data_IF_498206423296
#
_entry.id   IF_498206423296
#
_cell.length_a   1.000
_cell.length_b   1.000
_cell.length_c   1.000
_cell.angle_alpha   90.00
_cell.angle_beta   90.00
_cell.angle_gamma   90.00
#
_symmetry.space_group_name_H-M   'P 1'
#
loop_
_entity.id
_entity.type
_entity.pdbx_description
1 polymer ?
#
# COMPACT_ATOMS: atom_id res chain seq x y z
N UNK A 1 1.41 -57.75 -18.32
CA UNK A 1 2.59 -56.79 -17.55
C UNK A 1 2.75 -55.83 -18.69
N UNK A 2 1.84 -54.49 -19.48
CA UNK A 2 1.72 -53.10 -20.04
C UNK A 2 2.52 -52.37 -18.84
N UNK A 3 3.82 -52.37 -19.35
CA UNK A 3 4.68 -51.19 -18.63
C UNK A 3 4.12 -49.90 -18.52
N UNK A 4 3.72 -49.42 -16.97
CA UNK A 4 3.63 -48.44 -16.41
C UNK A 4 4.77 -47.40 -16.71
N UNK A 5 5.19 -46.82 -17.71
CA UNK A 5 6.19 -45.89 -18.03
C UNK A 5 5.59 -44.40 -17.37
N UNK A 6 6.13 -44.21 -16.21
CA UNK A 6 5.94 -42.92 -16.02
C UNK A 6 5.48 -41.56 -16.57
N UNK A 7 4.78 -41.21 -17.41
CA UNK A 7 4.12 -40.16 -17.92
C UNK A 7 4.04 -39.16 -16.65
N UNK A 8 4.77 -38.14 -17.39
CA UNK A 8 4.60 -36.63 -16.30
C UNK A 8 3.24 -36.75 -15.92
N UNK A 9 2.67 -36.16 -14.37
CA UNK A 9 1.46 -36.17 -14.51
C UNK A 9 0.71 -34.84 -14.80
N UNK A 10 0.55 -34.64 -16.05
CA UNK A 10 -0.94 -33.33 -16.60
C UNK A 10 -1.94 -33.77 -15.90
N UNK A 11 -2.68 -32.72 -16.09
CA UNK A 11 -4.06 -32.50 -15.73
C UNK A 11 -5.18 -32.62 -16.67
N UNK A 12 -4.31 -32.22 -17.42
CA UNK A 12 -5.03 -31.84 -19.37
C UNK A 12 -4.05 -32.54 -19.76
N UNK A 13 -4.97 -33.49 -20.73
CA UNK A 13 -4.03 -34.52 -21.70
C UNK A 13 -4.46 -35.90 -22.14
N UNK A 14 -5.72 -36.50 -21.24
CA UNK A 14 -6.31 -37.49 -21.81
C UNK A 14 -7.17 -37.77 -22.78
N UNK A 15 -6.95 -36.53 -23.88
CA UNK A 15 -7.97 -35.63 -24.94
C UNK A 15 -6.37 -35.59 -25.80
N UNK A 16 -5.76 -35.42 -25.45
CA UNK A 16 -4.77 -35.02 -26.50
C UNK A 16 -3.87 -36.61 -27.51
N UNK A 17 -3.73 -36.41 -28.67
CA UNK A 17 -2.89 -37.85 -29.19
C UNK A 17 -1.50 -37.48 -29.04
N UNK A 18 -0.62 -35.99 -28.76
CA UNK A 18 0.54 -35.79 -28.15
C UNK A 18 0.90 -34.84 -27.11
N UNK A 19 1.81 -34.57 -27.18
CA UNK A 19 2.26 -33.78 -26.24
C UNK A 19 2.21 -32.43 -26.98
N UNK A 20 1.96 -30.97 -25.56
CA UNK A 20 2.20 -29.68 -26.17
C UNK A 20 4.03 -29.38 -27.08
N UNK A 21 3.77 -28.68 -27.63
CA UNK A 21 5.23 -27.87 -28.68
C UNK A 21 6.21 -27.52 -27.26
N UNK A 22 7.45 -27.72 -27.31
CA UNK A 22 8.23 -26.47 -26.00
C UNK A 22 7.74 -25.37 -25.72
N UNK A 23 8.01 -24.71 -27.02
CA UNK A 23 7.51 -23.16 -27.09
C UNK A 23 5.87 -23.20 -25.66
N UNK A 24 5.07 -24.09 -26.07
CA UNK A 24 3.61 -23.74 -25.77
C UNK A 24 3.40 -23.71 -24.05
N UNK A 25 5.05 -25.19 -23.88
CA UNK A 25 4.84 -25.51 -22.27
C UNK A 25 5.68 -24.04 -22.01
N UNK A 26 6.76 -23.67 -22.21
CA UNK A 26 7.00 -22.33 -21.71
C UNK A 26 6.20 -21.22 -21.51
N UNK A 27 5.37 -21.53 -22.50
CA UNK A 27 4.40 -19.84 -22.36
C UNK A 27 3.58 -20.28 -21.25
N UNK A 28 3.14 -21.72 -21.07
CA UNK A 28 2.10 -21.89 -20.20
C UNK A 28 2.91 -22.26 -18.18
N UNK A 29 3.91 -22.16 -18.26
CA UNK A 29 4.63 -22.48 -17.18
C UNK A 29 4.55 -20.86 -16.29
N UNK A 30 3.84 -21.31 -15.30
CA UNK A 30 3.75 -20.02 -13.85
C UNK A 30 4.87 -20.67 -12.64
N UNK A 31 5.86 -22.27 -12.85
CA UNK A 31 6.07 -22.08 -11.35
C UNK A 31 7.18 -21.20 -11.08
N UNK A 32 7.86 -20.60 -11.97
CA UNK A 32 8.25 -19.74 -11.46
C UNK A 32 7.91 -18.52 -10.70
N UNK A 33 6.80 -18.07 -10.58
CA UNK A 33 6.08 -17.41 -9.73
C UNK A 33 4.93 -17.21 -9.01
N UNK A 34 4.14 -18.29 -10.04
CA UNK A 34 3.30 -19.09 -8.69
C UNK A 34 3.25 -19.85 -7.39
N UNK A 35 4.51 -20.54 -7.24
CA UNK A 35 5.21 -21.44 -6.39
C UNK A 35 4.61 -20.97 -4.70
N UNK A 36 4.79 -19.55 -4.98
CA UNK A 36 4.73 -18.69 -3.84
C UNK A 36 2.53 -18.76 -3.21
N UNK A 37 1.82 -19.40 -4.63
CA UNK A 37 0.64 -19.95 -3.94
C UNK A 37 0.67 -21.28 -3.03
N UNK A 38 1.60 -22.10 -2.89
CA UNK A 38 1.90 -23.75 -2.55
C UNK A 38 1.03 -23.62 -1.11
N UNK A 39 1.39 -22.95 -0.20
CA UNK A 39 0.73 -22.98 1.54
C UNK A 39 -0.77 -23.17 1.27
N UNK A 40 -1.45 -22.30 0.34
CA UNK A 40 -2.48 -21.57 0.15
C UNK A 40 -3.58 -22.98 -1.18
N UNK A 41 -2.91 -23.33 -1.67
CA UNK A 41 -3.15 -24.49 -2.30
C UNK A 41 -3.13 -25.64 -1.09
N UNK A 42 -2.31 -26.25 -0.80
CA UNK A 42 -2.70 -26.90 0.27
C UNK A 42 -3.42 -27.08 1.23
N UNK A 43 -3.73 -25.70 1.79
CA UNK A 43 -5.02 -25.46 2.59
C UNK A 43 -6.45 -25.51 1.41
N UNK A 44 -6.48 -25.26 0.71
CA UNK A 44 -7.74 -25.57 -0.13
C UNK A 44 -7.76 -26.80 -0.16
N UNK A 45 -6.69 -27.46 -0.81
CA UNK A 45 -6.60 -29.01 -0.59
C UNK A 45 -7.06 -29.92 0.39
N UNK A 46 -6.99 -29.37 1.64
CA UNK A 46 -7.63 -30.00 2.94
C UNK A 46 -8.85 -29.50 3.42
N UNK A 47 -9.41 -28.55 3.06
CA UNK A 47 -10.87 -28.10 3.08
C UNK A 47 -11.79 -28.45 1.69
N UNK A 48 -11.18 -29.24 0.89
CA UNK A 48 -11.86 -29.62 0.20
C UNK A 48 -12.10 -31.48 0.06
N UNK A 49 -10.94 -32.02 0.94
CA UNK A 49 -11.03 -33.19 1.04
C UNK A 49 -11.87 -33.38 2.27
N UNK A 50 -12.06 -32.48 3.24
CA UNK A 50 -13.34 -32.72 3.88
C UNK A 50 -14.71 -32.51 3.78
N UNK A 51 -14.58 -31.31 2.47
CA UNK A 51 -15.81 -31.84 1.95
C UNK A 51 -16.20 -32.86 0.98
N UNK A 52 -15.28 -33.43 0.24
CA UNK A 52 -15.95 -34.73 -0.31
C UNK A 52 -16.13 -35.61 0.87
N UNK A 53 -15.62 -35.70 1.75
CA UNK A 53 -15.91 -36.96 2.56
C UNK A 53 -17.43 -36.58 3.38
N UNK A 54 -17.53 -35.44 3.74
CA UNK A 54 -19.09 -34.56 4.00
C UNK A 54 -20.03 -35.24 2.81
N UNK A 55 -19.53 -34.94 1.49
CA UNK A 55 -20.83 -35.55 0.46
C UNK A 55 -20.36 -37.54 0.35
N UNK A 56 -19.79 -38.04 1.67
CA UNK A 56 -19.31 -39.59 0.85
C UNK A 56 -18.44 -39.82 -0.18
N UNK A 57 -17.87 -39.07 -0.46
CA UNK A 57 -17.03 -39.49 -1.28
C UNK A 57 -15.37 -40.05 -0.59
N UNK A 58 -15.56 -39.57 -0.06
CA UNK A 58 -14.15 -40.30 0.82
C UNK A 58 -15.27 -41.01 2.35
N UNK A 59 -14.12 -41.60 2.28
CA UNK A 59 -14.61 -42.74 3.57
C UNK A 59 -13.72 -41.69 4.95
N UNK A 60 -13.63 -42.21 5.76
CA UNK A 60 -13.38 -41.83 7.00
C UNK A 60 -11.67 -42.40 7.03
N UNK A 61 -11.26 -43.02 6.71
CA UNK A 61 -9.82 -43.72 6.71
C UNK A 61 -9.36 -43.02 5.23
N UNK A 62 -9.97 -42.85 4.23
CA UNK A 62 -9.42 -42.08 3.13
C UNK A 62 -9.49 -40.92 3.57
N UNK A 63 -10.20 -39.98 4.19
CA UNK A 63 -10.05 -38.51 4.68
C UNK A 63 -8.44 -38.69 5.73
N UNK A 64 -8.54 -39.42 6.52
CA UNK A 64 -7.43 -39.32 7.48
C UNK A 64 -6.18 -39.70 6.61
N UNK A 65 -5.86 -40.33 6.21
CA UNK A 65 -4.81 -40.36 5.16
C UNK A 65 -4.47 -39.62 4.12
N UNK A 66 -5.56 -38.65 3.46
CA UNK A 66 -5.44 -37.52 2.33
C UNK A 66 -5.09 -36.95 3.27
N UNK A 67 -5.72 -36.17 4.84
CA UNK A 67 -4.80 -35.16 5.17
C UNK A 67 -3.49 -35.06 5.42
N UNK A 68 -3.26 -35.89 6.73
CA UNK A 68 -1.64 -36.46 6.93
C UNK A 68 -0.89 -36.65 5.57
N UNK A 69 -1.39 -36.76 4.53
CA UNK A 69 0.09 -36.88 3.15
C UNK A 69 -0.10 -35.53 2.85
N UNK A 70 -1.35 -34.75 3.23
CA UNK A 70 -1.38 -32.92 2.54
C UNK A 70 -0.35 -31.96 4.07
N UNK A 71 -0.39 -32.67 5.32
CA UNK A 71 0.77 -32.26 6.27
C UNK A 71 1.99 -32.48 6.07
N UNK A 72 2.48 -34.05 5.48
CA UNK A 72 3.96 -34.09 5.17
C UNK A 72 4.29 -33.50 4.03
N UNK A 73 3.06 -33.06 3.00
CA UNK A 73 3.64 -31.95 1.60
C UNK A 73 3.88 -30.94 2.34
N UNK A 74 2.77 -30.27 3.04
CA UNK A 74 3.13 -29.09 3.08
C UNK A 74 4.53 -28.81 3.98
N UNK A 75 4.83 -29.71 5.46
CA UNK A 75 5.91 -29.65 5.64
C UNK A 75 7.39 -29.34 4.60
N UNK A 76 7.31 -30.84 3.61
CA UNK A 76 8.34 -30.95 2.43
C UNK A 76 8.45 -29.48 1.58
N UNK A 77 7.24 -28.89 1.19
CA UNK A 77 7.30 -27.57 0.61
C UNK A 77 8.01 -26.09 1.81
N UNK A 78 7.62 -26.33 2.63
CA UNK A 78 8.08 -25.14 3.75
C UNK A 78 9.32 -25.29 3.95
N UNK A 79 9.89 -26.57 3.64
CA UNK A 79 11.64 -26.96 4.20
C UNK A 79 12.31 -26.87 2.81
N UNK A 80 11.48 -26.89 1.84
CA UNK A 80 12.39 -27.18 0.13
C UNK A 80 12.73 -28.40 0.06
N UNK A 81 12.38 -29.86 0.78
CA UNK A 81 12.44 -30.95 0.19
C UNK A 81 11.56 -31.37 -1.02
N UNK A 82 10.39 -30.62 -1.12
CA UNK A 82 9.64 -29.97 -2.21
C UNK A 82 9.54 -29.49 -2.94
N UNK A 83 10.16 -29.05 -4.80
CA UNK A 83 9.77 -28.21 -5.08
C UNK A 83 9.39 -28.58 -6.78
N UNK A 84 9.18 -27.96 -7.30
CA UNK A 84 8.50 -27.90 -8.88
C UNK A 84 9.65 -28.16 -9.61
N UNK A 85 9.35 -28.98 -10.48
CA UNK A 85 10.34 -29.40 -11.97
C UNK A 85 10.14 -29.08 -12.94
N UNK A 86 11.03 -28.85 -14.03
CA UNK A 86 10.00 -28.48 -15.01
C UNK A 86 9.18 -29.02 -15.98
N UNK A 87 8.77 -30.49 -15.51
CA UNK A 87 7.63 -30.80 -16.27
C UNK A 87 5.96 -30.44 -15.82
N UNK A 88 6.23 -29.76 -14.72
CA UNK A 88 5.10 -29.05 -13.63
C UNK A 88 4.88 -27.79 -14.39
N UNK A 89 3.75 -27.29 -15.07
CA UNK A 89 3.32 -25.93 -15.61
C UNK A 89 3.03 -25.45 -14.50
N UNK A 90 2.46 -25.76 -13.04
CA UNK A 90 1.96 -24.72 -12.10
C UNK A 90 2.52 -25.28 -11.06
N UNK A 91 2.23 -24.30 -9.87
CA UNK A 91 1.97 -25.24 -8.47
C UNK A 91 1.03 -26.09 -8.23
N UNK A 92 -0.05 -25.76 -8.58
CA UNK A 92 -0.96 -26.89 -8.69
C UNK A 92 -0.81 -28.32 -9.21
N UNK A 93 -0.30 -28.23 -10.40
CA UNK A 93 0.21 -29.55 -10.87
C UNK A 93 1.39 -30.26 -10.08
N UNK A 94 2.14 -29.58 -10.06
CA UNK A 94 3.27 -29.81 -8.90
C UNK A 94 3.15 -30.51 -7.54
N UNK A 95 1.96 -29.77 -6.85
CA UNK A 95 1.34 -30.36 -5.57
C UNK A 95 0.37 -31.71 -5.64
N UNK A 96 0.08 -31.32 -6.57
CA UNK A 96 -0.94 -32.88 -7.36
C UNK A 96 0.22 -34.05 -7.58
N UNK A 97 1.03 -33.93 -8.01
CA UNK A 97 2.49 -35.02 -8.16
C UNK A 97 2.73 -35.38 -6.60
N UNK A 98 3.07 -34.33 -6.10
CA UNK A 98 3.61 -34.59 -4.37
C UNK A 98 2.78 -35.27 -3.81
N UNK A 99 1.36 -35.03 -3.90
CA UNK A 99 0.72 -35.60 -3.34
C UNK A 99 0.25 -37.50 -3.68
N UNK A 100 0.22 -37.80 -5.34
CA UNK A 100 -0.17 -38.73 -5.77
C UNK A 100 1.19 -40.04 -5.60
N UNK A 101 2.39 -39.50 -4.91
CA UNK A 101 3.49 -40.23 -4.74
C UNK A 101 3.59 -40.52 -3.28
N UNK A 102 2.52 -39.91 -2.36
CA UNK A 102 2.73 -39.95 -1.06
C UNK A 102 1.20 -40.68 -0.58
N UNK A 103 -0.11 -41.08 -1.49
CA UNK A 103 -1.11 -41.57 -1.03
C UNK A 103 -1.33 -42.63 -2.17
N UNK A 104 -0.79 -42.65 -3.45
CA UNK A 104 -1.23 -43.27 -4.35
C UNK A 104 -2.21 -42.05 -5.51
N UNK A 105 -2.28 -42.75 -6.71
CA UNK A 105 -3.37 -42.68 -7.83
C UNK A 105 -4.87 -42.66 -7.04
N UNK A 106 -5.22 -44.16 -6.72
CA UNK A 106 -6.47 -44.38 -6.50
C UNK A 106 -6.46 -43.35 -5.48
N UNK A 107 -6.07 -42.81 -3.73
CA UNK A 107 -6.62 -41.78 -3.34
C UNK A 107 -6.52 -40.65 -4.10
N UNK A 108 -5.12 -40.30 -4.57
CA UNK A 108 -4.57 -39.11 -4.85
C UNK A 108 -5.62 -38.46 -5.90
N UNK A 109 -5.98 -39.09 -6.59
CA UNK A 109 -6.91 -39.00 -8.08
C UNK A 109 -8.37 -38.92 -7.57
N UNK A 110 -9.11 -38.93 -5.94
CA UNK A 110 -10.23 -38.74 -5.66
C UNK A 110 -10.35 -37.22 -5.27
N UNK A 111 -9.25 -36.51 -4.93
CA UNK A 111 -8.95 -35.41 -4.80
C UNK A 111 -9.53 -34.48 -6.08
N UNK A 112 -9.88 -34.59 -6.90
CA UNK A 112 -10.06 -33.76 -8.11
C UNK A 112 -11.65 -33.80 -8.38
N UNK A 113 -12.02 -35.04 -7.92
CA UNK A 113 -13.58 -34.81 -7.89
C UNK A 113 -14.55 -33.30 -7.44
N UNK A 114 -15.09 -32.89 -8.51
CA UNK A 114 -15.99 -31.70 -8.42
C UNK A 114 -15.28 -30.53 -7.63
N UNK A 115 -14.21 -30.64 -8.31
CA UNK A 115 -12.90 -29.20 -8.36
C UNK A 115 -12.82 -28.98 -9.91
N UNK A 116 -12.23 -27.61 -9.97
CA UNK A 116 -11.75 -27.15 -11.02
C UNK A 116 -10.60 -26.13 -10.90
N UNK A 117 -9.63 -26.26 -11.68
CA UNK A 117 -8.57 -25.24 -11.36
C UNK A 117 -8.86 -23.33 -11.57
N UNK A 118 -10.23 -23.71 -12.60
CA UNK A 118 -10.94 -21.98 -12.48
C UNK A 118 -11.30 -21.07 -11.08
N UNK A 119 -11.94 -21.85 -10.49
CA UNK A 119 -12.59 -22.17 -8.65
C UNK A 119 -11.17 -21.76 -7.69
N UNK A 120 -10.24 -23.17 -8.07
CA UNK A 120 -9.38 -23.16 -6.98
C UNK A 120 -8.57 -21.81 -7.51
N UNK A 121 -7.96 -21.46 -8.32
CA UNK A 121 -7.00 -20.15 -8.83
C UNK A 121 -6.89 -19.14 -8.75
N UNK A 122 -8.76 -18.57 -8.63
CA UNK A 122 -9.42 -17.62 -8.07
C UNK A 122 -9.71 -17.74 -6.46
N UNK A 123 -9.84 -18.83 -5.84
CA UNK A 123 -9.41 -18.71 -4.05
C UNK A 123 -8.47 -18.13 -3.56
N UNK A 124 -7.72 -19.06 -4.83
CA UNK A 124 -5.61 -19.12 -3.85
C UNK A 124 -5.16 -17.38 -4.02
N UNK A 125 -5.77 -16.92 -5.57
CA UNK A 125 -5.21 -15.70 -5.40
C UNK A 125 -6.10 -14.35 -4.27
N UNK A 126 -7.15 -14.93 -3.99
CA UNK A 126 -7.74 -14.14 -2.84
C UNK A 126 -7.13 -14.24 -1.83
N UNK A 127 -7.07 -15.13 -1.22
CA UNK A 127 -6.24 -15.22 -0.18
C UNK A 127 -5.18 -15.53 0.26
N UNK A 128 -4.56 -15.68 -1.03
CA UNK A 128 -2.30 -14.69 -1.03
C UNK A 128 -2.94 -13.09 -0.97
N UNK A 129 -3.69 -12.61 -1.87
CA UNK A 129 -3.66 -10.76 -1.56
C UNK A 129 -4.47 -10.74 -0.12
N UNK A 130 -4.85 -11.09 0.26
CA UNK A 130 -5.58 -10.92 1.88
C UNK A 130 -4.51 -11.00 2.49
N UNK A 131 -3.40 -11.76 2.72
CA UNK A 131 -2.87 -11.91 3.70
C UNK A 131 -1.69 -11.01 3.00
N UNK A 132 -1.41 -10.23 1.95
CA UNK A 132 -0.38 -9.76 1.30
C UNK A 132 -0.93 -7.98 1.63
N UNK A 133 -2.28 -7.88 1.59
CA UNK A 133 -2.63 -6.73 2.17
C UNK A 133 -2.56 -6.28 3.25
N UNK A 134 -2.44 -7.36 4.22
CA UNK A 134 -2.34 -7.12 5.79
C UNK A 134 -0.68 -6.78 5.71
N UNK A 135 0.24 -7.08 5.33
CA UNK A 135 1.99 -7.24 5.16
C UNK A 135 1.61 -5.35 4.32
N UNK A 136 1.19 -5.57 4.14
CA UNK A 136 1.51 -3.84 2.88
C UNK A 136 0.86 -2.73 3.88
N UNK A 137 -0.13 -3.01 4.75
CA UNK A 137 -1.02 -2.04 5.89
C UNK A 137 0.13 -1.90 6.83
N UNK A 138 0.42 -3.40 7.39
CA UNK A 138 1.27 -3.34 8.58
C UNK A 138 2.75 -2.00 8.26
N UNK A 139 3.14 -2.49 7.25
CA UNK A 139 4.28 -1.28 6.79
C UNK A 139 4.22 -0.11 6.43
N UNK A 140 2.94 -0.03 5.77
CA UNK A 140 2.31 1.53 6.11
C UNK A 140 2.45 2.29 7.18
N UNK A 141 1.53 0.88 8.46
CA UNK A 141 1.65 1.94 9.44
C UNK A 141 3.09 2.32 10.37
N UNK A 142 4.28 1.57 9.85
CA UNK A 142 5.33 1.56 10.56
C UNK A 142 5.70 2.99 9.91
N UNK A 143 5.47 3.49 8.48
CA UNK A 143 5.96 5.03 7.92
C UNK A 143 5.05 5.86 8.81
N UNK A 144 3.48 5.21 9.11
CA UNK A 144 3.05 6.36 9.55
C UNK A 144 3.34 6.60 11.08
N UNK A 145 3.73 5.62 11.55
CA UNK A 145 4.27 5.60 13.01
C UNK A 145 5.55 6.80 13.39
N UNK A 146 6.74 6.20 12.19
CA UNK A 146 7.88 6.99 11.89
C UNK A 146 7.65 8.85 11.89
N UNK A 147 6.62 8.76 11.05
CA UNK A 147 6.27 10.43 10.65
C UNK A 147 5.28 10.94 12.03
N UNK A 148 4.54 10.40 12.99
CA UNK A 148 3.76 10.61 14.28
C UNK A 148 5.10 10.78 14.78
N UNK A 149 6.47 9.66 15.46
CA UNK A 149 7.34 9.99 16.39
C UNK A 149 8.30 11.11 16.21
N UNK A 150 8.31 11.23 14.71
CA UNK A 150 9.04 12.98 14.04
C UNK A 150 7.96 13.84 14.64
N UNK A 151 7.16 13.80 14.33
CA UNK A 151 6.31 15.18 15.02
C UNK A 151 6.04 15.93 16.38
N UNK A 152 5.82 14.36 17.21
CA UNK A 152 5.73 14.27 18.24
C UNK A 152 7.07 15.25 18.85
N UNK A 153 8.20 14.87 18.60
CA UNK A 153 9.55 15.00 18.89
C UNK A 153 10.15 16.45 18.73
N UNK A 154 9.04 16.73 17.61
CA UNK A 154 9.06 18.31 17.47
C UNK A 154 8.22 19.04 17.15
N UNK A 155 7.40 19.20 18.57
CA UNK A 155 6.13 19.86 18.44
C UNK A 155 5.70 21.52 18.03
N UNK A 156 7.09 21.91 18.43
CA UNK A 156 7.64 23.92 18.37
C UNK A 156 8.43 24.36 16.94
N UNK A 157 8.26 23.47 16.21
CA UNK A 157 9.42 23.60 15.22
C UNK A 157 8.99 24.10 13.90
N UNK A 158 9.14 25.67 14.03
CA UNK A 158 8.58 25.98 12.37
C UNK A 158 9.01 26.03 11.27
N UNK A 159 8.65 26.20 10.34
CA UNK A 159 8.84 25.82 8.85
C UNK A 159 8.20 26.51 7.96
N UNK A 160 8.48 27.88 6.75
CA UNK A 160 7.77 27.90 5.80
C UNK A 160 6.41 26.83 5.25
N UNK A 161 5.83 26.93 5.05
CA UNK A 161 4.22 26.41 4.20
C UNK A 161 4.39 26.90 3.02
N UNK A 162 3.91 25.67 1.99
CA UNK A 162 4.30 26.01 0.67
C UNK A 162 3.39 25.83 -0.40
N UNK A 163 3.03 26.62 -1.43
CA UNK A 163 2.45 26.56 -2.23
C UNK A 163 3.27 26.54 -3.51
N UNK A 164 3.05 25.75 -4.86
CA UNK A 164 3.74 26.29 -5.71
C UNK A 164 5.20 25.70 -5.16
N UNK A 165 5.74 25.39 -4.13
CA UNK A 165 7.09 25.35 -4.05
C UNK A 165 7.92 27.35 -3.51
N UNK A 166 6.78 27.85 -3.37
CA UNK A 166 7.02 29.25 -2.76
C UNK A 166 6.32 29.19 -1.51
N UNK A 167 7.05 30.24 -0.89
CA UNK A 167 6.70 30.24 0.94
C UNK A 167 5.69 30.82 0.62
N UNK A 168 4.46 30.35 1.60
CA UNK A 168 3.10 30.32 1.67
C UNK A 168 2.84 31.05 3.75
N UNK A 169 2.00 30.51 4.32
CA UNK A 169 2.24 31.18 6.06
C UNK A 169 3.05 29.74 6.66
N UNK A 170 3.00 30.20 7.46
CA UNK A 170 4.46 29.72 8.56
C UNK A 170 3.21 28.18 9.23
N UNK A 171 4.15 27.32 8.71
CA UNK A 171 3.46 25.60 9.63
C UNK A 171 4.56 25.37 10.76
N UNK A 172 4.12 24.36 11.33
CA UNK A 172 4.67 23.75 12.32
C UNK A 172 5.21 21.76 11.38
N UNK A 173 6.42 21.84 11.62
CA UNK A 173 7.18 20.86 10.89
C UNK A 173 6.03 19.79 11.26
N UNK A 174 5.83 19.17 12.81
CA UNK A 174 4.56 18.08 13.24
C UNK A 174 3.20 18.19 11.97
N UNK A 175 2.75 19.60 11.84
CA UNK A 175 1.52 19.73 10.56
C UNK A 175 1.89 18.90 9.63
N UNK A 176 3.06 19.29 8.83
CA UNK A 176 3.72 19.23 7.67
C UNK A 176 4.01 17.63 7.40
N UNK A 177 4.57 16.89 8.36
CA UNK A 177 4.92 15.22 8.40
C UNK A 177 3.34 14.77 8.52
N UNK A 178 2.22 15.22 9.28
CA UNK A 178 1.06 14.73 9.76
C UNK A 178 0.70 14.77 8.78
N UNK A 179 0.53 15.73 7.69
CA UNK A 179 0.03 15.78 6.55
C UNK A 179 -0.07 14.58 5.39
N UNK A 180 1.11 13.92 5.37
CA UNK A 180 1.59 12.51 4.57
C UNK A 180 1.06 11.56 6.07
N UNK A 181 1.10 11.18 7.14
CA UNK A 181 0.45 10.54 7.14
C UNK A 181 -1.35 10.33 7.46
N UNK A 182 -1.71 11.47 7.51
CA UNK A 182 -3.38 11.05 6.80
C UNK A 182 -3.62 10.37 5.58
N UNK A 183 -2.74 10.66 4.71
CA UNK A 183 -2.63 10.16 3.18
C UNK A 183 -2.71 8.81 3.39
N UNK A 184 -1.42 8.18 4.28
CA UNK A 184 -1.38 6.51 4.64
C UNK A 184 -2.27 6.22 5.44
N UNK A 185 -3.18 6.91 6.12
CA UNK A 185 -4.02 6.11 6.71
C UNK A 185 -5.05 6.13 6.10
N UNK A 186 -5.56 6.81 5.16
CA UNK A 186 -6.72 6.29 4.08
C UNK A 186 -6.07 5.11 2.72
N UNK A 187 -5.01 4.87 2.66
CA UNK A 187 -4.41 4.16 2.08
C UNK A 187 -4.55 2.70 2.44
N UNK A 188 -4.59 2.36 4.09
CA UNK A 188 -5.04 0.98 4.94
C UNK A 188 -6.53 1.16 4.89
N UNK A 189 -7.42 2.23 5.00
CA UNK A 189 -8.46 1.87 4.90
C UNK A 189 -9.14 1.84 4.23
N UNK A 190 -8.71 2.04 2.64
CA UNK A 190 -8.90 1.20 1.34
C UNK A 190 -9.06 -0.07 1.00
N UNK A 191 -7.72 -0.53 1.56
CA UNK A 191 -7.10 -2.23 2.18
C UNK A 191 -7.94 -2.58 2.78
N UNK A 192 -8.69 -1.80 4.14
CA UNK A 192 -9.53 -2.70 4.88
C UNK A 192 -11.07 -2.98 4.06
N UNK A 193 -11.77 -2.14 3.64
CA UNK A 193 -12.60 -1.96 2.22
C UNK A 193 -12.79 -2.61 1.07
N UNK A 194 -11.76 -3.00 0.63
CA UNK A 194 -11.13 -3.98 -0.29
C UNK A 194 -11.45 -5.47 0.24
N UNK A 195 -10.55 -5.31 1.56
CA UNK A 195 -10.48 -6.91 1.93
C UNK A 195 -12.50 -7.71 2.15
N UNK A 196 -12.79 -6.64 2.72
CA UNK A 196 -14.67 -6.63 3.18
C UNK A 196 -14.84 -7.63 1.66
N UNK A 197 -14.98 -6.94 0.62
CA UNK A 197 -15.33 -7.15 -0.99
C UNK A 197 -15.04 -8.91 -1.41
N UNK A 198 -13.55 -8.52 -0.80
CA UNK A 198 -12.58 -10.27 -1.18
C UNK A 198 -13.12 -11.41 -0.22
N UNK A 199 -13.62 -11.21 0.57
CA UNK A 199 -13.73 -11.63 1.35
C UNK A 199 -14.34 -12.77 0.96
N UNK A 200 -15.08 -13.51 -0.12
CA UNK A 200 -15.75 -14.26 -0.73
C UNK A 200 -15.45 -14.95 -1.74
N UNK A 201 -15.59 -16.89 -1.16
CA UNK A 201 -15.02 -17.82 -2.07
C UNK A 201 -15.19 -18.60 -2.93
N UNK A 202 -14.36 -18.23 -4.50
CA UNK A 202 -14.92 -18.83 -5.74
C UNK A 202 -14.84 -20.43 -5.43
N UNK A 203 -14.67 -20.72 -4.24
CA UNK A 203 -14.57 -22.65 -4.53
C UNK A 203 -16.09 -23.52 -4.47
N UNK A 204 -15.81 -24.43 -5.16
CA UNK A 204 -17.11 -24.76 -5.59
C UNK A 204 -18.18 -24.23 -6.44
N UNK A 205 -17.79 -23.61 -7.55
CA UNK A 205 -18.12 -23.55 -8.85
C UNK A 205 -17.84 -23.75 -9.48
N UNK A 206 -16.70 -24.72 -9.78
CA UNK A 206 -16.14 -25.77 -10.56
C UNK A 206 -15.93 -25.27 -12.02
N UNK A 207 -15.85 -25.38 -12.94
CA UNK A 207 -15.21 -24.56 -14.04
C UNK A 207 -15.62 -23.26 -14.72
N UNK A 208 -16.96 -23.11 -14.59
CA UNK A 208 -17.93 -22.17 -14.71
C UNK A 208 -19.33 -22.16 -14.22
N UNK A 209 -19.73 -23.79 -13.94
CA UNK A 209 -21.62 -24.07 -14.01
C UNK A 209 -22.08 -24.58 -12.26
N UNK A 210 -20.90 -24.36 -11.28
CA UNK A 210 -20.81 -24.85 -10.16
C UNK A 210 -20.99 -26.28 -10.31
N UNK A 211 -20.65 -27.14 -9.18
CA UNK A 211 -20.37 -28.30 -9.34
C UNK A 211 -21.35 -29.04 -8.71
N UNK A 212 -21.47 -30.29 -9.48
CA UNK A 212 -22.53 -30.99 -9.41
C UNK A 212 -22.88 -31.74 -8.46
N UNK A 213 -21.84 -32.39 -7.42
CA UNK A 213 -21.48 -33.25 -6.45
C UNK A 213 -22.06 -33.06 -5.35
N UNK A 214 -23.12 -32.17 -5.43
CA UNK A 214 -23.83 -31.32 -3.59
C UNK A 214 -22.70 -30.75 -2.84
N UNK A 215 -21.64 -30.54 -3.52
CA UNK A 215 -20.76 -30.12 -2.07
C UNK A 215 -21.15 -29.02 -1.56
N UNK A 216 -20.79 -28.58 -0.56
CA UNK A 216 -21.02 -27.44 0.17
C UNK A 216 -19.92 -26.15 0.22
N UNK A 217 -19.86 -25.51 -0.30
CA UNK A 217 -19.20 -24.03 -0.99
C UNK A 217 -19.23 -23.13 0.34
N UNK A 218 -19.83 -23.20 1.18
CA UNK A 218 -19.91 -22.04 2.53
C UNK A 218 -19.09 -22.70 3.36
N UNK A 219 -18.93 -24.66 3.21
CA UNK A 219 -18.26 -24.81 4.65
C UNK A 219 -16.25 -24.83 3.92
N UNK A 220 -16.64 -24.70 2.20
CA UNK A 220 -14.87 -24.61 1.94
C UNK A 220 -14.50 -22.85 2.43
N UNK A 221 -15.56 -21.82 2.37
CA UNK A 221 -15.42 -20.63 2.48
C UNK A 221 -15.33 -20.57 4.74
N UNK A 222 -15.87 -21.01 5.08
CA UNK A 222 -15.62 -21.07 6.45
C UNK A 222 -13.95 -21.53 6.71
N UNK A 223 -13.90 -23.02 6.10
CA UNK A 223 -12.49 -23.67 6.45
C UNK A 223 -11.74 -22.66 6.06
N UNK A 224 -11.06 -21.74 5.04
CA UNK A 224 -10.33 -20.94 4.38
C UNK A 224 -10.92 -19.84 4.92
N UNK A 225 -11.77 -19.28 5.64
CA UNK A 225 -11.72 -17.78 6.39
C UNK A 225 -11.92 -16.86 5.21
N UNK A 226 -12.73 -17.26 4.58
CA UNK A 226 -14.45 -16.52 3.81
C UNK A 226 -15.20 -16.20 4.53
N UNK A 227 -15.74 -15.13 4.37
CA UNK A 227 -17.24 -14.99 4.94
C UNK A 227 -18.70 -15.62 4.33
N UNK A 228 -18.17 -15.98 3.15
CA UNK A 228 -19.01 -16.89 2.58
C UNK A 228 -18.51 -17.77 0.72
N UNK A 229 -19.54 -18.17 0.34
CA UNK A 229 -19.21 -18.58 -1.27
C UNK A 229 -19.64 -17.19 -2.05
N UNK A 230 -18.91 -17.44 -3.10
CA UNK A 230 -19.55 -16.03 -4.37
C UNK A 230 -21.05 -16.86 -4.19
N UNK A 231 -21.97 -15.71 -5.09
CA UNK A 231 -23.26 -16.11 -5.56
C UNK A 231 -23.66 -16.61 -7.09
N UNK A 232 -22.36 -16.40 -8.02
CA UNK A 232 -22.29 -17.20 -9.43
C UNK A 232 -21.37 -17.54 -9.89
N UNK A 233 -21.32 -18.57 -10.09
CA UNK A 233 -19.95 -19.44 -10.35
C UNK A 233 -19.50 -18.86 -11.80
N UNK A 234 -20.16 -18.72 -12.82
CA UNK A 234 -19.21 -17.92 -14.11
C UNK A 234 -18.50 -16.44 -13.74
N UNK A 235 -19.33 -15.50 -12.68
CA UNK A 235 -18.45 -14.47 -11.77
C UNK A 235 -17.35 -15.01 -11.20
N UNK A 236 -17.68 -15.94 -10.06
CA UNK A 236 -16.40 -16.30 -9.15
C UNK A 236 -15.34 -16.78 -10.14
N UNK A 237 -15.50 -17.34 -11.56
CA UNK A 237 -14.53 -18.18 -11.58
C UNK A 237 -13.69 -16.90 -12.86
N UNK A 238 -14.49 -16.25 -13.29
CA UNK A 238 -14.37 -15.06 -14.52
C UNK A 238 -13.78 -13.88 -14.43
N UNK A 239 -14.38 -12.91 -12.83
CA UNK A 239 -13.91 -11.79 -12.48
C UNK A 239 -12.41 -11.75 -11.73
N UNK A 240 -12.00 -11.08 -11.79
CA UNK A 240 -10.92 -10.13 -11.39
C UNK A 240 -10.79 -8.61 -11.01
N UNK A 241 -12.04 -8.50 -10.62
CA UNK A 241 -11.83 -6.77 -10.40
C UNK A 241 -11.28 -6.70 -9.11
N UNK A 242 -11.29 -7.76 -7.91
CA UNK A 242 -10.42 -7.50 -6.81
C UNK A 242 -9.22 -7.35 -6.53
N UNK A 243 -8.53 -8.01 -7.95
CA UNK A 243 -7.13 -7.89 -8.46
C UNK A 243 -6.61 -6.42 -8.92
N UNK A 244 -8.02 -5.74 -9.67
CA UNK A 244 -7.80 -4.31 -10.04
C UNK A 244 -8.15 -3.29 -9.17
N UNK A 245 -8.58 -3.34 -8.28
CA UNK A 245 -9.40 -2.74 -6.89
C UNK A 245 -7.76 -2.81 -6.40
N UNK A 246 -7.38 -3.85 -5.49
CA UNK A 246 -6.00 -3.98 -5.01
C UNK A 246 -4.85 -3.15 -5.51
N UNK A 247 -4.84 -3.65 -7.23
CA UNK A 247 -3.90 -2.73 -7.30
C UNK A 247 -3.59 -1.39 -7.94
N UNK A 248 -5.28 -1.24 -7.96
CA UNK A 248 -5.64 0.40 -7.33
C UNK A 248 -4.84 1.39 -6.25
N UNK A 249 -5.16 0.41 -5.11
CA UNK A 249 -4.98 0.83 -3.79
C UNK A 249 -3.02 0.77 -3.07
N UNK A 250 -2.57 -0.05 -4.02
CA UNK A 250 -1.17 -0.65 -4.21
C UNK A 250 -0.69 0.65 -4.64
N UNK A 251 -1.02 1.09 -6.38
CA UNK A 251 -0.38 1.80 -6.64
C UNK A 251 -0.50 3.89 -5.88
N UNK A 252 -1.95 3.80 -5.28
CA UNK A 252 -2.41 5.05 -4.52
C UNK A 252 -1.51 4.91 -3.78
N UNK A 253 -0.84 4.13 -2.65
CA UNK A 253 0.11 3.97 -2.19
C UNK A 253 1.52 4.47 -2.29
N UNK A 254 1.54 3.79 -3.48
CA UNK A 254 2.83 4.24 -3.98
C UNK A 254 2.98 6.00 -4.98
N UNK A 255 2.16 6.14 -5.11
CA UNK A 255 1.84 7.78 -4.96
C UNK A 255 1.78 8.46 -3.62
N UNK A 256 0.66 8.13 -3.21
CA UNK A 256 1.32 8.97 -1.67
C UNK A 256 2.74 9.50 -1.41
N UNK A 257 3.60 7.79 -1.32
CA UNK A 257 4.70 7.42 -0.95
C UNK A 257 6.17 8.52 -1.61
N UNK A 258 5.49 8.52 -2.91
CA UNK A 258 6.21 9.35 -3.82
C UNK A 258 6.69 10.74 -3.44
N UNK A 259 4.97 11.28 -2.87
CA UNK A 259 4.87 12.75 -2.39
C UNK A 259 6.13 13.04 -1.25
N UNK A 260 6.13 12.01 0.54
CA UNK A 260 7.12 12.22 0.75
C UNK A 260 8.78 11.92 0.51
N UNK A 261 8.52 11.05 -0.40
CA UNK A 261 9.95 11.11 -1.34
C UNK A 261 10.35 12.47 -1.58
N UNK A 262 9.76 13.59 -2.42
CA UNK A 262 9.45 14.31 -2.98
C UNK A 262 10.02 15.31 -1.68
N UNK A 263 9.44 15.72 -0.92
CA UNK A 263 10.09 16.20 0.56
C UNK A 263 10.81 16.11 0.66
N UNK A 264 11.44 15.20 1.12
CA UNK A 264 13.31 14.68 1.89
C UNK A 264 13.77 14.67 0.72
N UNK A 265 13.93 14.65 -0.70
CA UNK A 265 14.61 15.05 -1.75
C UNK A 265 14.75 16.46 -1.73
N UNK A 266 13.97 17.37 -1.88
CA UNK A 266 14.02 19.03 -1.81
C UNK A 266 14.45 19.21 -0.39
N UNK A 267 14.25 18.74 0.69
CA UNK A 267 14.31 19.20 2.13
C UNK A 267 15.92 18.88 2.74
N UNK A 268 16.49 17.81 2.39
CA UNK A 268 18.16 17.40 1.62
C UNK A 268 19.13 18.36 1.02
N UNK A 269 18.57 18.81 0.13
CA UNK A 269 19.35 19.95 -0.93
C UNK A 269 19.80 20.48 0.27
N UNK A 270 21.55 21.36 -1.00
CA UNK A 270 22.05 22.40 -0.13
C UNK A 270 21.67 23.31 0.29
N UNK A 271 20.56 24.11 -1.07
CA UNK A 271 19.83 25.21 -1.33
C UNK A 271 19.06 25.48 0.21
N UNK A 272 18.47 24.06 0.30
CA UNK A 272 17.17 24.11 1.58
C UNK A 272 17.81 23.91 3.06
N UNK A 273 18.52 22.28 2.79
CA UNK A 273 19.57 22.44 4.30
C UNK A 273 18.37 22.25 5.82
N UNK A 274 17.06 21.92 5.17
CA UNK A 274 15.84 21.70 5.81
C UNK A 274 16.13 20.03 7.00
N UNK A 275 16.97 19.01 6.47
CA UNK A 275 16.94 17.92 7.17
C UNK A 275 18.18 17.34 6.60
N UNK A 276 18.58 16.62 7.62
CA UNK A 276 19.51 15.39 6.99
C UNK A 276 19.87 14.29 7.16
N UNK A 277 19.85 13.13 6.25
CA UNK A 277 19.91 11.83 6.12
C UNK A 277 20.86 11.00 7.09
N UNK A 278 20.08 10.20 7.96
CA UNK A 278 21.39 8.88 8.17
C UNK A 278 22.23 8.31 7.07
N UNK A 279 23.72 8.28 8.19
CA UNK A 279 24.33 7.36 6.88
C UNK A 279 23.59 6.39 6.54
N UNK A 280 23.16 5.20 7.47
CA UNK A 280 22.45 4.14 6.92
C UNK A 280 21.63 4.14 6.01
N UNK A 281 20.50 5.33 5.75
CA UNK A 281 19.54 5.78 4.79
C UNK A 281 20.37 6.38 3.41
N UNK A 282 21.45 6.69 3.54
CA UNK A 282 22.13 7.93 2.08
C UNK A 282 23.22 6.86 1.90
N UNK A 283 23.56 7.65 0.48
CA UNK A 283 24.57 6.74 -0.37
C UNK A 283 25.55 8.58 -0.39
N UNK A 284 26.80 8.17 -0.19
CA UNK A 284 27.77 8.72 -0.25
C UNK A 284 28.38 9.45 -1.44
N UNK A 285 29.52 9.88 -1.49
CA UNK A 285 30.60 10.32 -2.69
C UNK A 285 31.88 9.91 -2.31
N UNK A 286 32.81 9.31 -3.36
CA UNK A 286 33.83 8.87 -2.95
C UNK A 286 35.07 9.65 -2.76
N UNK A 287 34.66 10.89 -3.20
CA UNK A 287 35.05 12.55 -3.77
C UNK A 287 34.79 13.52 -2.00
N UNK A 288 33.44 13.42 -2.77
CA UNK A 288 32.60 14.77 -1.90
C UNK A 288 32.52 13.97 0.00
N UNK A 289 32.94 14.48 1.14
CA UNK A 289 32.60 13.44 2.14
C UNK A 289 31.46 14.04 3.08
N UNK A 290 30.57 15.25 2.72
CA UNK A 290 30.08 16.22 2.89
C UNK A 290 28.47 15.60 2.08
N UNK A 291 28.36 15.01 0.90
CA UNK A 291 27.86 14.64 0.01
C UNK A 291 26.39 13.39 0.48
N UNK A 292 25.15 14.01 0.73
CA UNK A 292 24.84 12.41 0.99
C UNK A 292 23.04 12.47 -0.04
N UNK A 293 23.10 11.09 -0.76
CA UNK A 293 21.98 11.42 -1.67
C UNK A 293 20.64 10.61 -1.06
N UNK A 294 19.43 11.09 -1.72
CA UNK A 294 18.43 10.44 -1.04
C UNK A 294 18.01 9.42 -1.72
N UNK A 295 18.76 8.36 -1.46
CA UNK A 295 18.63 6.89 -2.69
C UNK A 295 17.23 6.32 -2.63
N UNK A 296 16.94 6.18 -1.34
CA UNK A 296 15.68 5.42 -0.51
C UNK A 296 14.36 6.31 -1.06
N UNK A 297 14.32 7.54 -1.30
CA UNK A 297 13.17 8.26 -1.50
C UNK A 297 13.08 8.54 -2.64
N UNK A 298 14.37 8.52 -3.69
CA UNK A 298 14.23 8.35 -5.38
C UNK A 298 13.64 7.41 -5.88
N UNK A 299 14.38 5.94 -4.88
CA UNK A 299 13.83 4.90 -5.68
C UNK A 299 11.83 4.64 -5.69
N UNK A 300 11.68 5.26 -3.95
CA UNK A 300 10.44 5.34 -3.44
C UNK A 300 9.73 6.09 -4.83
N UNK A 301 10.39 7.08 -5.44
CA UNK A 301 9.48 7.98 -6.00
C UNK A 301 9.64 7.50 -7.89
N UNK A 302 10.58 6.58 -7.98
CA UNK A 302 10.78 5.91 -9.89
C UNK A 302 9.79 4.67 -9.57
N UNK A 303 9.45 3.94 -8.34
CA UNK A 303 8.93 2.85 -8.33
C UNK A 303 7.49 3.05 -8.62
N UNK A 304 6.94 3.95 -7.39
CA UNK A 304 5.30 4.79 -7.90
C UNK A 304 5.00 4.44 -9.33
N UNK A 305 5.68 4.88 -10.37
CA UNK A 305 5.58 4.86 -11.61
C UNK A 305 5.31 2.95 -12.23
N UNK A 306 6.23 2.02 -11.46
CA UNK A 306 6.01 0.88 -11.45
C UNK A 306 4.71 0.56 -11.32
N UNK A 307 4.22 0.70 -10.04
CA UNK A 307 2.79 0.09 -9.51
C UNK A 307 1.63 0.90 -10.70
N UNK A 308 1.84 1.94 -11.10
CA UNK A 308 1.14 2.31 -11.92
C UNK A 308 0.87 1.95 -13.03
N UNK A 309 1.69 1.08 -13.70
CA UNK A 309 2.23 1.05 -14.94
C UNK A 309 1.24 -1.04 -14.69
N UNK A 310 1.60 -1.10 -13.78
CA UNK A 310 1.32 -2.56 -13.22
C UNK A 310 -0.51 -2.86 -13.16
N UNK A 311 -1.17 -1.55 -12.54
CA UNK A 311 -2.32 -1.39 -12.46
C UNK A 311 -3.17 -1.40 -13.96
N UNK A 312 -2.54 -0.30 -14.64
CA UNK A 312 -2.94 -0.09 -16.10
C UNK A 312 -2.72 -1.41 -16.96
N UNK A 313 -2.03 -2.14 -16.68
CA UNK A 313 -1.59 -3.13 -17.68
C UNK A 313 -2.76 -4.34 -17.45
N UNK A 314 -2.83 -4.52 -15.91
CA UNK A 314 -3.86 -5.21 -15.55
C UNK A 314 -5.25 -5.02 -16.46
N UNK A 315 -5.68 -3.50 -15.76
CA UNK A 315 -7.18 -3.05 -16.68
C UNK A 315 -7.04 -3.09 -18.09
N UNK A 316 -5.96 -3.27 -19.06
CA UNK A 316 -5.97 -3.21 -20.34
C UNK A 316 -6.15 -4.63 -20.55
N UNK A 317 -5.30 -6.00 -19.83
CA UNK A 317 -5.69 -7.07 -19.56
C UNK A 317 -7.44 -7.35 -19.39
N UNK A 318 -7.62 -7.11 -18.19
CA UNK A 318 -9.42 -7.19 -18.38
C UNK A 318 -10.40 -6.87 -19.22
N UNK A 319 -10.09 -6.09 -19.57
CA UNK A 319 -10.62 -5.19 -20.88
C UNK A 319 -11.45 -5.80 -21.79
N UNK A 320 -12.59 -5.98 -22.05
CA UNK A 320 -13.03 -6.60 -22.86
C UNK A 320 -13.30 -8.64 -23.05
N UNK A 321 -12.66 -8.75 -22.30
CA UNK A 321 -13.04 -10.64 -21.84
C UNK A 321 -14.29 -11.28 -22.30
N UNK A 322 -14.22 -11.91 -23.07
CA UNK A 322 -15.73 -13.05 -23.17
C UNK A 322 -15.86 -13.47 -21.53
N UNK A 323 -17.11 -13.76 -21.39
CA UNK A 323 -17.30 -14.78 -19.82
C UNK A 323 -16.97 -16.03 -20.67
N UNK A 324 -16.59 -17.32 -19.62
CA UNK A 324 -16.09 -17.09 -18.59
C UNK A 324 -14.45 -16.89 -18.09
N UNK A 325 -13.94 -17.92 -17.47
CA UNK A 325 -12.55 -18.50 -17.56
C UNK A 325 -12.03 -18.19 -18.64
N UNK A 326 -10.94 -16.97 -19.14
CA UNK A 326 -10.07 -16.75 -20.49
C UNK A 326 -8.37 -16.92 -19.71
N UNK A 327 -7.75 -17.59 -20.62
CA UNK A 327 -6.50 -17.76 -20.15
C UNK A 327 -5.47 -16.75 -20.26
N UNK A 328 -5.82 -15.46 -20.64
CA UNK A 328 -5.54 -13.96 -20.26
C UNK A 328 -5.29 -13.73 -18.73
N UNK A 329 -6.52 -14.84 -18.33
CA UNK A 329 -6.69 -14.65 -16.85
C UNK A 329 -5.42 -15.06 -16.12
N UNK A 330 -4.33 -15.69 -16.28
CA UNK A 330 -3.00 -16.05 -15.58
C UNK A 330 -2.04 -15.02 -15.45
N UNK A 331 -2.53 -13.92 -16.39
CA UNK A 331 -1.78 -12.48 -15.95
C UNK A 331 -2.24 -11.69 -15.10
N UNK A 332 -3.11 -12.07 -13.65
CA UNK A 332 -3.23 -11.01 -12.99
C UNK A 332 -2.37 -11.17 -11.89
N UNK A 333 -1.38 -12.32 -11.48
CA UNK A 333 -0.96 -12.35 -10.48
C UNK A 333 0.61 -11.68 -10.83
N UNK A 334 0.83 -12.16 -11.80
CA UNK A 334 2.57 -10.68 -11.47
C UNK A 334 2.60 -9.74 -11.40
N UNK A 335 2.06 -9.15 -12.21
CA UNK A 335 1.97 -7.55 -11.70
C UNK A 335 1.50 -7.16 -10.07
N UNK A 336 0.65 -8.10 -9.61
CA UNK A 336 0.49 -8.04 -7.92
C UNK A 336 1.09 -8.42 -7.79
N UNK A 337 2.00 -9.27 -7.49
CA UNK A 337 3.32 -10.08 -6.67
C UNK A 337 4.84 -9.11 -7.09
N UNK A 338 4.48 -8.59 -8.31
CA UNK A 338 5.88 -7.14 -8.40
C UNK A 338 5.30 -6.31 -7.61
N UNK A 339 3.67 -5.56 -7.51
CA UNK A 339 3.24 -4.27 -6.91
C UNK A 339 3.45 -4.67 -5.07
N UNK A 340 3.66 -5.70 -4.62
CA UNK A 340 4.21 -6.46 -3.20
C UNK A 340 4.80 -6.16 -2.55
N UNK A 341 5.48 -7.14 -3.79
CA UNK A 341 7.43 -6.85 -3.57
C UNK A 341 8.07 -5.71 -3.17
N UNK A 342 7.56 -4.50 -4.16
CA UNK A 342 8.16 -3.70 -4.54
C UNK A 342 7.97 -2.79 -3.05
N UNK A 343 6.61 -3.05 -2.41
CA UNK A 343 6.03 -2.18 -1.22
C UNK A 343 6.54 -3.12 -0.08
N UNK A 344 6.99 -4.14 0.05
CA UNK A 344 7.64 -4.86 1.08
C UNK A 344 9.32 -4.77 1.26
N UNK A 345 9.88 -4.03 -0.09
CA UNK A 345 11.40 -3.73 0.02
C UNK A 345 10.69 -1.72 0.57
N UNK A 346 10.14 -0.87 -0.18
CA UNK A 346 10.03 0.53 0.08
C UNK A 346 9.70 0.80 1.33
N UNK A 347 8.84 0.35 2.02
CA UNK A 347 7.67 0.34 3.64
C UNK A 347 8.68 0.43 4.50
N UNK A 348 10.11 -0.68 4.64
CA UNK A 348 10.68 -0.80 6.13
C UNK A 348 11.52 0.15 5.49
N UNK A 349 12.17 0.93 4.44
CA UNK A 349 13.39 1.41 3.93
C UNK A 349 12.65 2.94 4.02
N UNK A 350 11.91 3.50 4.06
CA UNK A 350 10.92 4.83 4.11
C UNK A 350 11.03 4.86 5.59
N UNK A 351 10.51 4.17 6.37
CA UNK A 351 9.93 4.11 7.92
C UNK A 351 11.23 4.35 8.28
N UNK A 352 12.59 3.49 7.94
CA UNK A 352 13.79 3.70 9.12
C UNK A 352 14.47 5.20 8.59
N UNK A 353 14.26 5.29 7.24
CA UNK A 353 14.85 6.89 6.85
C UNK A 353 14.15 7.93 7.39
N UNK A 354 12.82 7.71 7.35
CA UNK A 354 12.08 8.67 8.01
C UNK A 354 12.41 8.96 9.83
N UNK A 355 12.56 7.61 10.38
CA UNK A 355 12.51 7.81 12.17
C UNK A 355 14.14 8.32 12.17
N UNK A 356 14.97 8.15 11.43
CA UNK A 356 16.69 8.54 11.51
C UNK A 356 16.63 10.21 11.25
N UNK A 357 15.75 10.70 10.12
CA UNK A 357 16.26 11.96 9.66
C UNK A 357 16.05 12.85 10.42
N UNK A 358 17.01 13.63 10.75
CA UNK A 358 17.17 14.83 11.68
C UNK A 358 17.03 16.18 10.77
N UNK A 359 15.85 17.39 11.56
CA UNK A 359 15.97 18.50 11.15
C UNK A 359 16.75 19.75 11.67
N UNK A 360 16.69 20.46 10.53
CA UNK A 360 17.74 21.57 10.81
C UNK A 360 16.94 22.69 11.31
N UNK A 361 16.51 22.54 12.62
CA UNK A 361 15.08 23.47 13.27
C UNK A 361 15.30 25.08 13.12
N UNK A 362 16.91 25.45 13.35
CA UNK A 362 17.07 26.53 13.68
C UNK A 362 17.11 27.55 11.90
N UNK A 363 17.38 26.27 10.94
CA UNK A 363 17.11 27.09 9.30
C UNK A 363 15.45 26.97 8.90
N UNK A 364 14.72 26.08 9.75
CA UNK A 364 13.54 26.00 8.96
C UNK A 364 13.24 27.43 9.84
N UNK A 365 12.90 27.57 10.91
CA UNK A 365 12.37 28.76 11.99
C UNK A 365 12.77 30.25 10.70
N UNK A 366 13.74 30.45 10.67
CA UNK A 366 14.94 31.51 10.02
C UNK A 366 14.44 31.48 8.65
N UNK A 367 14.36 30.36 7.44
CA UNK A 367 12.96 30.65 6.44
C UNK A 367 11.77 31.05 6.41
N UNK A 368 10.76 30.85 7.66
CA UNK A 368 9.83 30.73 7.58
C UNK A 368 8.83 32.19 7.44
N UNK A 369 9.46 33.21 8.14
CA UNK A 369 8.92 35.00 7.70
C UNK A 369 9.50 35.16 6.32
N UNK A 370 10.37 34.69 5.81
CA UNK A 370 10.77 34.86 4.44
C UNK A 370 10.15 35.36 3.38
N UNK A 371 10.17 36.49 3.08
CA UNK A 371 9.18 37.02 1.60
C UNK A 371 7.97 37.25 1.96
N UNK A 372 7.85 38.04 3.11
CA UNK A 372 6.67 38.98 3.80
C UNK A 372 5.48 38.09 3.92
N UNK A 373 5.84 36.67 4.28
CA UNK A 373 5.03 35.67 4.42
C UNK A 373 3.61 36.04 5.59
N UNK A 374 3.95 36.99 6.61
CA UNK A 374 3.06 37.47 7.42
C UNK A 374 2.35 38.15 6.82
N UNK A 375 2.19 39.23 6.00
CA UNK A 375 1.25 40.21 5.30
C UNK A 375 0.17 39.14 5.09
N UNK A 376 -0.30 38.08 5.04
CA UNK A 376 -1.73 37.85 5.19
C UNK A 376 -2.02 37.83 6.12
N UNK A 377 -1.57 37.41 7.52
CA UNK A 377 -1.96 37.51 9.01
C UNK A 377 -2.22 39.41 9.24
N UNK A 378 -1.83 40.01 8.53
CA UNK A 378 -2.08 41.61 8.59
C UNK A 378 -3.46 41.54 7.96
N UNK A 379 -3.75 41.15 7.24
CA UNK A 379 -4.72 41.13 5.92
C UNK A 379 -5.95 40.65 6.85
N UNK A 380 -5.48 39.28 7.53
CA UNK A 380 -6.71 38.46 8.26
C UNK A 380 -6.80 39.30 9.96
N UNK A 381 -5.71 39.82 10.48
CA UNK A 381 -5.60 40.55 11.27
C UNK A 381 -6.64 41.81 11.36
N UNK A 382 -6.66 42.19 10.33
CA UNK A 382 -7.50 43.62 9.58
C UNK A 382 -9.11 42.60 9.76
N UNK A 383 -9.38 42.12 9.14
CA UNK A 383 -10.51 41.23 9.32
C UNK A 383 -11.37 40.90 10.28
N UNK A 384 -10.51 40.28 11.41
CA UNK A 384 -11.01 40.35 12.70
C UNK A 384 -11.16 41.88 13.60
N UNK A 385 -10.83 43.09 12.83
CA UNK A 385 -11.47 44.28 13.54
C UNK A 385 -12.63 44.64 13.07
N UNK A 386 -12.97 44.17 11.78
CA UNK A 386 -14.19 44.48 11.03
C UNK A 386 -13.82 45.20 10.00
N UNK A 387 -12.75 45.07 9.38
CA UNK A 387 -12.45 45.86 7.98
C UNK A 387 -12.73 44.74 6.77
N UNK A 388 -13.19 44.89 5.64
CA UNK A 388 -13.38 44.38 4.64
C UNK A 388 -12.28 43.99 4.07
N UNK A 389 -12.33 42.36 3.39
CA UNK A 389 -11.34 41.85 3.01
C UNK A 389 -10.64 42.25 2.00
N UNK A 390 -10.90 42.93 1.19
CA UNK A 390 -10.19 43.72 -0.19
C UNK A 390 -9.78 44.94 0.34
N UNK A 391 -9.97 45.97 1.82
CA UNK A 391 -9.28 46.89 2.51
C UNK A 391 -8.27 46.06 3.12
N UNK A 392 -8.56 45.33 3.60
CA UNK A 392 -7.18 44.56 4.53
C UNK A 392 -5.88 44.20 3.79
N UNK A 393 -6.54 43.37 2.45
CA UNK A 393 -5.52 42.97 1.89
C UNK A 393 -4.53 44.34 0.85
N UNK A 394 -5.69 45.50 0.46
CA UNK A 394 -4.58 46.64 0.01
C UNK A 394 -3.88 46.81 1.08
N UNK A 395 -4.36 47.45 2.39
CA UNK A 395 -3.70 48.12 3.84
C UNK A 395 -2.37 46.78 3.58
N UNK A 396 -2.38 45.28 3.78
CA UNK A 396 -1.26 44.25 3.38
C UNK A 396 -0.14 44.81 2.90
N UNK A 397 -0.91 44.71 1.76
CA UNK A 397 0.45 45.32 0.30
C UNK A 397 0.80 46.28 0.25
N UNK A 398 -0.01 47.24 1.23
CA UNK A 398 1.30 48.45 1.10
C UNK A 398 1.94 48.63 2.16
N UNK A 399 1.67 47.95 3.10
CA UNK A 399 2.59 47.24 4.02
C UNK A 399 3.76 47.05 3.87
N UNK A 400 3.84 45.57 2.84
CA UNK A 400 4.70 45.01 2.42
C UNK A 400 5.55 46.59 1.70
N UNK A 401 5.24 46.85 0.68
CA UNK A 401 5.79 47.85 -0.23
C UNK A 401 6.82 48.76 0.42
N UNK A 402 6.03 49.17 1.60
CA UNK A 402 6.32 49.94 2.68
C UNK A 402 8.32 49.59 3.22
N UNK A 403 8.02 48.54 3.58
CA UNK A 403 8.54 47.48 4.50
C UNK A 403 9.88 46.79 3.40
N UNK A 404 9.81 46.62 2.09
CA UNK A 404 10.77 46.45 0.75
C UNK A 404 11.44 48.04 0.96
N UNK A 405 11.09 48.86 0.48
CA UNK A 405 11.25 50.09 -0.11
C UNK A 405 12.58 50.42 1.61
N UNK A 406 12.08 49.79 2.85
CA UNK A 406 13.06 50.09 3.72
C UNK A 406 14.18 49.13 4.02
N UNK A 407 13.56 48.44 3.80
CA UNK A 407 15.18 46.76 3.46
C UNK A 407 14.73 46.19 5.11
N UNK A 408 13.52 46.27 5.74
CA UNK A 408 13.15 45.92 7.10
C UNK A 408 12.43 44.78 6.82
N UNK A 409 11.47 44.00 7.93
CA UNK A 409 10.73 43.12 8.46
C UNK A 409 9.55 43.83 8.49
N UNK A 410 8.19 42.79 8.04
CA UNK A 410 6.89 43.88 8.50
C UNK A 410 6.72 43.78 9.69
N UNK A 411 7.71 43.50 10.72
CA UNK A 411 7.39 43.77 12.16
C UNK A 411 8.76 44.72 12.97
N UNK A 412 9.50 45.43 11.75
CA UNK A 412 10.40 46.13 12.14
C UNK A 412 9.70 47.38 11.42
N UNK A 413 8.34 47.77 10.79
CA UNK A 413 7.75 49.43 10.26
C UNK A 413 7.47 49.83 11.57
N UNK A 414 7.18 50.85 11.79
CA UNK A 414 7.23 52.14 12.94
C UNK A 414 5.37 52.07 13.31
N UNK A 415 5.13 52.27 13.93
CA UNK A 415 3.48 52.74 14.28
C UNK A 415 2.80 53.45 13.61
N UNK A 416 3.42 54.78 13.30
CA UNK A 416 3.25 55.82 12.50
C UNK A 416 2.78 55.04 10.87
N UNK A 417 3.75 54.04 10.47
CA UNK A 417 4.05 53.96 9.30
C UNK A 417 2.57 52.53 8.93
N UNK A 418 2.65 51.63 9.89
CA UNK A 418 1.29 51.00 10.10
C UNK A 418 0.00 51.53 10.00
N UNK A 419 -0.23 52.68 10.65
CA UNK A 419 -1.82 53.92 11.05
C UNK A 419 -1.43 54.31 9.38
N UNK A 420 -0.29 54.85 8.36
CA UNK A 420 -0.43 55.36 7.43
C UNK A 420 -0.86 54.09 6.27
N UNK A 421 -1.04 52.88 6.40
CA UNK A 421 -1.28 51.90 5.86
C UNK A 421 -2.70 51.68 5.66
N UNK A 422 -3.19 51.62 7.06
CA UNK A 422 -4.62 51.62 7.69
C UNK A 422 -5.09 52.66 8.95
N UNK A 423 -5.43 53.20 9.43
CA UNK A 423 -6.17 53.75 10.83
C UNK A 423 -6.59 52.62 11.61
N UNK A 424 -6.45 51.30 11.47
CA UNK A 424 -7.03 49.75 11.51
C UNK A 424 -5.90 49.23 12.29
N UNK A 425 -4.98 49.41 11.28
CA UNK A 425 -3.40 48.53 12.20
C UNK A 425 -3.06 49.68 13.91
N UNK A 426 -3.47 49.14 14.58
CA UNK A 426 -3.11 49.32 15.97
C UNK A 426 -1.36 48.56 16.47
N UNK A 427 -0.71 48.89 16.86
CA UNK A 427 0.35 48.05 17.34
C UNK A 427 -0.09 46.75 17.77
N UNK A 428 -1.18 46.29 18.12
CA UNK A 428 -1.66 45.11 18.17
C UNK A 428 -1.35 43.98 17.12
N UNK A 429 -1.66 45.01 16.06
CA UNK A 429 -1.11 43.92 14.84
C UNK A 429 0.01 42.88 14.79
N UNK A 430 1.21 44.01 15.42
CA UNK A 430 2.44 42.85 15.92
C UNK A 430 2.42 41.44 16.82
N UNK A 431 1.41 40.91 17.18
CA UNK A 431 0.67 39.95 17.98
C UNK A 431 0.73 38.80 16.89
N UNK A 432 0.74 38.86 15.14
CA UNK A 432 0.60 38.15 14.81
C UNK A 432 2.26 38.22 13.56
N UNK A 433 2.42 39.38 13.61
CA UNK A 433 3.85 39.60 12.91
C UNK A 433 5.32 38.80 13.34
N UNK A 434 5.18 37.85 14.01
CA UNK A 434 5.96 36.78 14.31
C UNK A 434 5.59 35.29 14.18
N UNK A 435 6.66 34.35 13.47
CA UNK A 435 5.93 33.15 12.96
C UNK A 435 5.27 32.54 14.46
N UNK A 436 5.38 32.57 15.56
CA UNK A 436 4.70 32.33 16.88
C UNK A 436 3.58 32.48 16.79
N UNK A 437 2.90 33.60 16.58
CA UNK A 437 1.79 34.43 16.13
C UNK A 437 0.78 33.72 15.36
N UNK A 438 1.34 33.81 14.07
CA UNK A 438 1.06 33.35 12.88
C UNK A 438 0.40 32.14 13.17
N UNK A 439 1.24 31.30 13.57
CA UNK A 439 0.85 29.87 13.83
C UNK A 439 -0.01 29.86 14.91
N UNK A 440 0.30 30.42 15.73
CA UNK A 440 -0.99 30.28 17.01
C UNK A 440 -2.32 30.79 16.81
N UNK A 441 -2.58 32.06 15.37
CA UNK A 441 -3.64 31.97 14.59
C UNK A 441 -4.62 31.49 14.38
N UNK A 442 -3.67 30.27 14.07
CA UNK A 442 -4.64 29.37 13.33
C UNK A 442 -5.05 28.01 13.92
N UNK A 443 -5.84 27.83 14.66
CA UNK A 443 -6.20 27.42 16.07
C UNK A 443 -7.52 26.92 15.52
N UNK A 444 -8.26 27.10 14.52
CA UNK A 444 -9.29 25.99 14.12
C UNK A 444 -8.95 24.95 13.92
N UNK A 445 -9.91 23.77 13.78
CA UNK A 445 -9.85 22.35 13.58
C UNK A 445 -8.72 22.26 12.19
N UNK A 446 -7.83 21.10 12.25
CA UNK A 446 -7.06 20.70 11.43
C UNK A 446 -6.15 22.05 11.52
N UNK A 447 -6.15 23.47 11.74
CA UNK A 447 -5.05 23.88 11.52
C UNK A 447 -3.90 23.99 12.27
N UNK A 448 -2.75 24.82 11.99
CA UNK A 448 -1.29 24.38 12.78
C UNK A 448 -0.85 24.56 13.79
N UNK A 449 -2.23 25.51 15.06
CA UNK A 449 -1.52 25.65 16.03
C UNK A 449 -1.48 24.90 16.93
N UNK A 450 -0.18 24.62 17.90
CA UNK A 450 0.16 24.01 18.57
C UNK A 450 -0.85 22.86 19.60
N UNK A 451 -2.23 23.33 19.96
CA UNK A 451 -2.94 22.24 20.28
C UNK A 451 -3.96 21.80 19.42
N UNK A 452 -3.87 21.97 18.19
CA UNK A 452 -4.70 21.66 16.83
C UNK A 452 -3.94 20.47 16.49
N UNK A 453 -2.41 20.71 16.40
CA UNK A 453 -1.65 19.61 15.85
C UNK A 453 -1.40 18.54 17.01
N UNK A 454 -1.56 18.76 17.80
CA UNK A 454 -1.32 17.97 19.37
C UNK A 454 -2.77 16.97 19.56
N UNK A 455 -4.03 17.77 19.32
CA UNK A 455 -4.82 17.29 18.93
C UNK A 455 -5.46 16.08 17.84
N UNK A 456 -4.92 16.61 16.70
CA UNK A 456 -4.61 15.62 15.11
C UNK A 456 -4.03 14.31 15.37
N UNK A 457 -2.69 14.77 16.18
CA UNK A 457 -1.52 13.59 16.30
C UNK A 457 -2.38 12.65 17.51
N UNK A 458 -2.70 12.89 18.50
CA UNK A 458 -3.59 12.29 19.33
C UNK A 458 -4.89 10.67 18.87
N UNK A 459 -5.29 11.69 17.90
CA UNK A 459 -6.49 11.14 17.19
C UNK A 459 -6.23 10.23 15.78
N UNK A 460 -4.65 10.54 15.50
CA UNK A 460 -4.03 10.00 14.21
C UNK A 460 -3.58 8.81 14.92
N UNK A 461 -2.72 8.80 16.05
CA UNK A 461 -2.59 7.52 16.92
C UNK A 461 -3.57 6.30 17.10
N UNK A 462 -4.11 6.65 17.77
CA UNK A 462 -5.42 6.13 18.50
C UNK A 462 -6.02 5.30 16.56
N UNK A 463 -6.13 6.08 16.02
CA UNK A 463 -6.52 5.67 14.30
C UNK A 463 -5.46 4.67 13.56
N UNK A 464 -4.09 4.56 13.68
CA UNK A 464 -3.40 3.83 13.26
C UNK A 464 -3.30 2.48 14.14
N UNK A 465 -3.79 2.68 15.71
CA UNK A 465 -3.99 1.48 16.37
C UNK A 465 -4.59 0.80 15.79
N UNK A 466 -6.19 1.03 15.92
CA UNK A 466 -7.51 0.10 15.49
C UNK A 466 -6.74 -0.20 14.03
N UNK A 467 -6.20 -0.04 13.21
CA UNK A 467 -5.94 -0.48 11.78
C UNK A 467 -4.71 -1.48 12.41
N UNK A 468 -4.22 -1.21 13.37
CA UNK A 468 -2.69 -1.82 13.10
C UNK A 468 -3.49 -3.33 14.38
N UNK A 469 -4.69 -3.57 14.41
CA UNK A 469 -5.55 -4.57 15.02
C UNK A 469 -5.96 -5.42 13.74
N UNK A 470 -6.36 -4.60 12.79
CA UNK A 470 -6.60 -5.79 11.27
C UNK A 470 -5.75 -6.07 11.36
N UNK A 471 -4.45 -5.84 11.20
CA UNK A 471 -3.03 -6.20 10.26
C UNK A 471 -2.70 -7.52 10.90
N UNK A 472 -3.56 -8.06 11.84
CA UNK A 472 -2.63 -9.21 12.71
C UNK A 472 -3.11 -10.47 12.22
#
# INVERSE_FOLDING_TARGET
>A
MSSDNGAPARLWGGRFASGPAEAMAALSASTHFDWRLASYDIAGSRAHARVLHRANLLTDDELARMLAALDVLAADVASGAFTPTIADEDVHTALERGLLERVGTDLGGKLRAGRSRNDQVATLFRMWLRDAARRVAAGTLDVVDALAAQAAAHPDAAMPGRTHLQHAQPVLLGHQLLAHAQALLRDVDRLRDWDARTAFSPYGSGALAGSSLGLDPAAVAADLGFDGPVENSIDGTASRDFAAEIAFCLAMLGVNLSRIAEEVIIWTTSEFHYAVLDDAWATGSSIMPQKKNPDVAELTRGKSGRLIGNLTGLLATLKAQPLAYNRDLQEDKEPLFDSVEQLELLLPAIAGMLETIRYDTERMAASAPAGFTLATDIAEWLVRQGVPFRVAHEAAGDSVRRAEARGVGLDELTDEELAACSPHLTPEVRTVLTVQGSISSRDAYGGTAPARVAEQLARLTAKSQDYRAWTK
#
